data_IF_718887447510
#
_entry.id   IF_718887447510
#
_cell.length_a   1.000
_cell.length_b   1.000
_cell.length_c   1.000
_cell.angle_alpha   90.00
_cell.angle_beta   90.00
_cell.angle_gamma   90.00
#
_symmetry.space_group_name_H-M   'P 1'
#
loop_
_entity.id
_entity.type
_entity.pdbx_description
1 polymer ?
#
# COMPACT_ATOMS: atom_id res chain seq x y z
N UNK A 1 -29.72 -29.00 10.19
CA UNK A 1 -28.42 -29.26 9.83
C UNK A 1 -27.24 -29.12 10.35
N UNK A 2 -26.83 -29.45 11.36
CA UNK A 2 -25.57 -28.93 12.76
C UNK A 2 -24.30 -29.26 11.86
N UNK A 3 -23.26 -28.74 10.98
CA UNK A 3 -22.01 -29.15 10.64
C UNK A 3 -20.89 -29.71 12.08
N UNK A 4 -20.59 -31.01 11.98
CA UNK A 4 -19.83 -31.07 12.82
C UNK A 4 -18.40 -30.99 12.73
N UNK A 5 -17.89 -30.21 13.41
CA UNK A 5 -16.38 -29.51 13.55
C UNK A 5 -15.39 -30.94 13.81
N UNK A 6 -14.59 -31.19 12.92
CA UNK A 6 -13.67 -31.98 12.94
C UNK A 6 -12.75 -31.50 14.13
N UNK A 7 -12.54 -32.00 15.01
CA UNK A 7 -11.69 -31.98 16.26
C UNK A 7 -10.44 -32.14 15.50
N UNK A 8 -9.21 -31.15 15.86
CA UNK A 8 -7.64 -30.97 15.82
C UNK A 8 -7.70 -32.12 17.11
N UNK A 9 -7.05 -33.03 16.42
CA UNK A 9 -6.67 -33.91 17.83
C UNK A 9 -4.94 -32.97 18.04
N UNK A 10 -5.28 -32.81 19.32
CA UNK A 10 -3.75 -31.99 19.65
C UNK A 10 -2.52 -33.03 19.62
N UNK A 11 -1.51 -32.23 18.88
CA UNK A 11 -0.56 -33.68 18.25
C UNK A 11 0.07 -33.44 19.77
N UNK A 12 0.40 -34.94 20.83
CA UNK A 12 1.61 -34.77 22.18
C UNK A 12 2.88 -33.99 21.44
N UNK A 13 3.00 -33.30 20.72
CA UNK A 13 4.15 -32.82 20.53
C UNK A 13 3.94 -30.99 20.91
N UNK A 14 2.95 -31.00 20.43
CA UNK A 14 2.38 -29.03 20.95
C UNK A 14 1.95 -29.00 22.22
N UNK A 15 3.49 -29.04 23.39
CA UNK A 15 2.76 -28.59 24.70
C UNK A 15 1.97 -27.54 24.74
N UNK A 16 1.00 -28.02 25.93
CA UNK A 16 -0.07 -26.62 26.12
C UNK A 16 -0.13 -25.22 26.24
N UNK A 17 1.12 -25.08 26.03
CA UNK A 17 1.51 -23.34 26.00
C UNK A 17 1.41 -22.85 24.78
N UNK A 18 1.30 -23.81 23.73
CA UNK A 18 1.24 -23.11 22.32
C UNK A 18 -0.45 -23.27 22.00
N UNK A 19 -1.13 -23.47 22.09
CA UNK A 19 -2.61 -24.01 22.08
C UNK A 19 -3.29 -22.81 22.96
N UNK A 20 -3.11 -22.63 24.10
CA UNK A 20 -3.27 -20.87 25.03
C UNK A 20 -3.00 -19.57 24.05
N UNK A 21 -2.10 -19.66 23.57
CA UNK A 21 -1.68 -18.56 22.95
C UNK A 21 -2.12 -18.47 21.55
N UNK A 22 -2.70 -19.39 21.30
CA UNK A 22 -3.46 -19.36 19.16
C UNK A 22 -5.03 -18.89 19.67
N UNK A 23 -5.26 -19.29 21.10
CA UNK A 23 -7.19 -19.11 21.22
C UNK A 23 -7.31 -17.64 22.22
N UNK A 24 -6.90 -17.44 22.67
CA UNK A 24 -6.92 -15.89 23.45
C UNK A 24 -7.12 -14.78 22.17
N UNK A 25 -8.05 -13.98 22.47
CA UNK A 25 -8.68 -12.71 21.37
C UNK A 25 -7.15 -12.10 21.96
N UNK A 26 -5.94 -11.62 20.92
CA UNK A 26 -5.41 -10.83 21.46
C UNK A 26 -5.79 -9.21 20.94
N UNK A 27 -6.23 -8.32 21.23
CA UNK A 27 -6.58 -6.85 21.32
C UNK A 27 -5.48 -6.42 20.87
N UNK A 28 -4.77 -6.64 19.35
CA UNK A 28 -4.17 -5.77 18.51
C UNK A 28 -4.95 -4.30 18.15
N UNK A 29 -4.70 -3.71 18.96
CA UNK A 29 -4.90 -2.25 18.28
C UNK A 29 -4.27 -2.01 16.69
N UNK A 30 -5.32 -1.60 15.62
CA UNK A 30 -4.91 -1.81 14.25
C UNK A 30 -3.78 -1.16 14.00
N UNK A 31 -3.10 -0.72 14.72
CA UNK A 31 -1.47 0.52 14.39
C UNK A 31 -0.38 -0.39 13.65
N UNK A 32 -0.11 -1.22 13.64
CA UNK A 32 1.21 -1.55 13.71
C UNK A 32 1.68 -3.18 12.94
N UNK A 33 1.55 -3.99 11.82
CA UNK A 33 2.05 -4.79 11.30
C UNK A 33 3.70 -4.50 11.26
N UNK A 34 4.60 -6.10 11.64
CA UNK A 34 5.82 -6.03 11.80
C UNK A 34 6.34 -5.29 10.81
N UNK A 35 6.41 -4.60 10.05
CA UNK A 35 7.31 -4.41 8.46
C UNK A 35 6.95 -3.02 8.69
N UNK A 36 6.76 -2.33 9.83
CA UNK A 36 6.62 -0.33 9.97
C UNK A 36 7.72 -0.40 10.68
N UNK A 37 8.87 -0.95 11.07
CA UNK A 37 10.02 -0.51 11.11
C UNK A 37 10.99 -0.19 10.04
N UNK A 38 11.33 1.42 10.06
CA UNK A 38 12.35 2.20 9.22
C UNK A 38 13.84 1.31 9.14
N UNK A 39 14.58 0.94 8.68
CA UNK A 39 15.94 0.44 8.94
C UNK A 39 16.54 2.20 9.48
N UNK A 40 17.40 1.50 10.70
CA UNK A 40 18.21 2.63 11.22
C UNK A 40 19.34 2.50 10.27
N UNK A 41 19.74 3.42 10.21
CA UNK A 41 21.17 3.81 8.98
C UNK A 41 21.85 2.71 9.34
N UNK A 42 22.86 2.19 8.41
CA UNK A 42 23.97 1.13 8.42
C UNK A 42 25.08 2.21 9.35
N UNK A 43 25.07 1.90 10.40
CA UNK A 43 26.63 2.48 11.11
C UNK A 43 26.30 2.29 12.92
N UNK A 44 25.66 1.84 13.43
CA UNK A 44 25.68 1.53 14.53
C UNK A 44 25.82 0.17 15.24
N UNK A 45 26.51 -0.97 15.59
CA UNK A 45 25.89 -2.41 15.82
C UNK A 45 25.30 -2.00 17.32
N UNK A 46 23.94 -2.07 17.20
CA UNK A 46 22.89 -2.11 18.44
C UNK A 46 23.06 -3.92 18.50
N UNK A 47 23.89 -4.02 19.63
CA UNK A 47 23.65 -5.46 20.20
C UNK A 47 22.41 -6.22 20.41
N UNK A 48 21.37 -6.69 19.91
CA UNK A 48 19.76 -6.69 20.12
C UNK A 48 20.52 -8.21 20.74
N UNK A 49 19.79 -8.67 21.72
CA UNK A 49 19.78 -9.63 22.30
C UNK A 49 19.05 -10.79 22.44
N UNK A 50 17.81 -9.98 22.00
CA UNK A 50 16.25 -10.48 21.91
C UNK A 50 16.21 -11.32 20.43
N UNK A 51 17.23 -11.38 19.80
CA UNK A 51 17.29 -12.59 18.38
C UNK A 51 18.02 -13.77 18.46
N UNK A 52 18.51 -14.10 19.36
CA UNK A 52 18.56 -15.46 20.00
C UNK A 52 17.13 -16.55 20.81
N UNK A 53 17.02 -17.20 20.25
CA UNK A 53 15.98 -18.43 20.37
C UNK A 53 15.58 -19.30 19.54
N UNK A 54 15.59 -19.81 18.21
CA UNK A 54 14.44 -20.00 17.43
C UNK A 54 15.78 -21.31 16.89
N UNK A 55 15.70 -22.46 17.51
CA UNK A 55 16.45 -23.59 17.24
C UNK A 55 15.31 -24.25 16.78
N UNK A 56 14.64 -24.01 15.10
CA UNK A 56 14.45 -25.08 14.32
C UNK A 56 14.66 -24.57 13.40
N UNK A 57 15.53 -25.23 12.74
CA UNK A 57 16.49 -25.64 11.15
C UNK A 57 15.97 -24.03 10.48
N UNK A 58 16.94 -22.89 10.69
CA UNK A 58 16.60 -21.72 9.56
C UNK A 58 16.18 -21.77 8.36
N UNK A 59 16.12 -22.76 7.50
CA UNK A 59 15.59 -22.88 6.17
C UNK A 59 14.29 -23.36 6.15
N UNK A 60 13.75 -23.99 6.82
CA UNK A 60 12.35 -24.96 7.02
C UNK A 60 11.23 -23.64 8.06
N UNK A 61 11.34 -22.78 8.26
CA UNK A 61 10.65 -22.08 8.65
C UNK A 61 10.63 -20.70 8.00
N UNK A 62 11.42 -20.59 7.22
CA UNK A 62 11.47 -19.42 6.47
C UNK A 62 10.89 -19.90 4.87
N UNK A 63 11.44 -21.29 4.43
CA UNK A 63 10.36 -21.84 3.15
C UNK A 63 9.19 -21.92 3.87
N UNK A 64 8.65 -22.25 4.96
CA UNK A 64 7.34 -22.08 4.77
C UNK A 64 6.77 -20.79 4.73
N UNK A 65 7.39 -19.74 5.37
CA UNK A 65 6.62 -18.62 5.49
C UNK A 65 7.08 -17.53 4.14
N UNK A 66 7.64 -17.94 3.50
CA UNK A 66 7.98 -17.26 2.24
C UNK A 66 6.96 -17.23 1.25
N UNK A 67 5.61 -18.21 1.51
CA UNK A 67 4.75 -18.37 0.53
C UNK A 67 3.96 -17.17 1.38
N UNK A 68 3.53 -16.76 2.25
CA UNK A 68 2.78 -16.01 3.18
C UNK A 68 3.12 -14.65 2.85
N UNK A 69 4.48 -14.82 3.18
CA UNK A 69 4.97 -12.75 3.50
C UNK A 69 6.41 -12.64 3.13
N UNK A 70 6.71 -11.79 2.25
CA UNK A 70 7.99 -10.77 1.71
C UNK A 70 8.68 -10.58 2.74
N UNK A 71 10.00 -10.97 2.96
CA UNK A 71 10.93 -10.32 4.01
C UNK A 71 11.72 -9.08 3.64
N UNK A 72 12.34 -8.27 4.06
CA UNK A 72 13.41 -7.35 3.69
C UNK A 72 15.02 -7.65 2.84
N UNK A 73 14.95 -9.22 3.80
CA UNK A 73 16.37 -9.99 3.18
C UNK A 73 15.61 -10.62 2.06
N UNK A 74 14.60 -10.98 1.34
CA UNK A 74 14.09 -11.46 -0.26
C UNK A 74 14.20 -10.40 -0.69
N UNK A 75 14.66 -9.03 -0.45
CA UNK A 75 14.63 -8.20 -1.70
C UNK A 75 16.35 -7.45 -1.75
N UNK A 76 16.15 -7.12 -3.21
CA UNK A 76 17.79 -6.26 -3.36
C UNK A 76 17.31 -4.75 -3.71
N UNK A 77 18.55 -4.27 -3.39
CA UNK A 77 18.40 -2.89 -3.22
C UNK A 77 17.37 -2.24 -4.61
N UNK A 78 17.01 -2.43 -5.62
CA UNK A 78 16.32 -2.17 -6.69
C UNK A 78 14.70 -2.32 -6.38
N UNK A 79 14.46 -3.96 -6.30
CA UNK A 79 13.03 -4.30 -5.72
C UNK A 79 12.69 -3.88 -4.80
N UNK A 80 13.65 -3.67 -3.70
CA UNK A 80 12.82 -3.01 -2.06
C UNK A 80 12.34 -1.34 -2.75
N UNK A 81 13.16 -0.69 -3.68
CA UNK A 81 12.59 0.70 -4.21
C UNK A 81 11.22 0.70 -4.74
N UNK A 82 11.15 -0.72 -5.50
CA UNK A 82 9.72 -0.59 -5.87
C UNK A 82 8.67 -1.11 -4.91
N UNK A 83 9.00 -2.17 -4.43
CA UNK A 83 8.34 -2.47 -2.99
C UNK A 83 7.83 -1.08 -1.79
N UNK A 84 8.87 -0.45 -1.68
CA UNK A 84 9.16 1.09 -1.47
C UNK A 84 8.01 2.05 -1.85
N UNK A 85 7.82 2.63 -3.67
CA UNK A 85 7.19 3.33 -3.66
C UNK A 85 5.69 2.81 -3.71
N UNK A 86 5.25 1.69 -4.30
CA UNK A 86 3.55 1.18 -3.45
C UNK A 86 3.38 1.11 -2.64
N UNK A 87 4.04 1.01 -1.54
CA UNK A 87 4.17 1.12 -0.08
C UNK A 87 3.47 2.48 0.32
N UNK A 88 4.58 2.65 -0.38
CA UNK A 88 3.89 4.78 -0.29
C UNK A 88 2.70 5.04 -1.18
N UNK A 89 2.64 4.90 -1.94
CA UNK A 89 1.08 5.34 -2.48
C UNK A 89 -0.26 4.57 -1.71
N UNK A 90 0.24 3.49 -1.06
CA UNK A 90 -0.61 2.66 -0.16
C UNK A 90 -1.35 3.58 1.08
N UNK A 91 -0.23 3.82 1.76
CA UNK A 91 -0.12 4.81 2.65
C UNK A 91 -0.28 6.17 2.42
N UNK A 92 -0.34 7.09 1.43
CA UNK A 92 -1.26 8.03 0.94
C UNK A 92 -2.38 7.98 0.68
N UNK A 93 -3.32 6.89 -0.25
CA UNK A 93 -4.46 6.48 -0.41
C UNK A 93 -5.00 6.20 1.04
N UNK A 94 -4.43 5.40 2.06
CA UNK A 94 -4.98 5.29 3.37
C UNK A 94 -5.71 6.36 4.13
N UNK A 95 -4.24 7.76 3.83
CA UNK A 95 -4.17 9.11 4.64
C UNK A 95 -5.49 9.67 3.75
N UNK A 96 -6.12 9.63 2.96
CA UNK A 96 -6.97 10.55 2.32
C UNK A 96 -7.79 11.05 2.96
N UNK A 97 -8.72 12.36 2.99
CA UNK A 97 -9.72 12.52 3.25
C UNK A 97 -10.95 12.09 2.88
N UNK A 98 -10.88 12.13 1.33
CA UNK A 98 -11.91 11.58 0.73
C UNK A 98 -12.34 10.19 1.29
N UNK A 99 -11.28 9.16 1.27
CA UNK A 99 -11.77 8.02 1.25
C UNK A 99 -12.19 8.27 3.12
N UNK A 100 -11.67 8.41 3.97
CA UNK A 100 -11.99 8.93 5.46
C UNK A 100 -13.44 8.84 5.26
N UNK A 101 -13.97 10.51 4.90
CA UNK A 101 -15.00 10.77 4.04
C UNK A 101 -16.33 9.97 3.86
N UNK A 102 -15.73 8.35 3.00
CA UNK A 102 -16.54 7.41 2.35
C UNK A 102 -17.14 8.18 1.32
N UNK A 103 -16.27 9.20 0.31
CA UNK A 103 -16.64 9.57 -1.15
C UNK A 103 -16.31 8.34 -2.14
N UNK A 104 -15.53 7.48 -1.90
CA UNK A 104 -14.43 6.49 -2.04
C UNK A 104 -14.52 5.11 -1.38
N UNK A 105 -15.08 3.98 -2.11
CA UNK A 105 -15.26 2.60 -1.41
C UNK A 105 -13.79 2.60 -0.45
N UNK A 106 -13.46 2.56 0.57
CA UNK A 106 -12.26 2.12 1.24
C UNK A 106 -11.97 1.08 1.55
N UNK A 107 -12.42 0.01 1.42
CA UNK A 107 -12.80 -1.43 1.24
C UNK A 107 -12.22 -1.68 0.16
N UNK A 108 -12.76 -1.32 -1.11
CA UNK A 108 -12.93 -1.95 -2.13
C UNK A 108 -11.39 -1.19 -2.98
N UNK A 109 -11.22 0.06 -2.42
CA UNK A 109 -9.81 0.74 -2.80
C UNK A 109 -8.78 -0.13 -2.39
N UNK A 110 -8.69 -0.65 -0.89
CA UNK A 110 -7.39 -0.75 -0.17
C UNK A 110 -7.31 -2.41 -0.46
N UNK A 111 -8.76 -3.17 -1.04
CA UNK A 111 -8.37 -4.57 -1.37
C UNK A 111 -7.81 -4.52 -2.80
N UNK A 112 -8.22 -3.58 -3.86
CA UNK A 112 -7.09 -3.69 -5.02
C UNK A 112 -5.65 -3.19 -4.88
N UNK A 113 -5.28 -2.40 -3.86
CA UNK A 113 -4.01 -1.88 -4.01
C UNK A 113 -2.96 -2.81 -3.08
N UNK A 114 -4.04 -3.39 -2.12
CA UNK A 114 -3.20 -4.20 -1.10
C UNK A 114 -2.81 -5.70 -2.31
N UNK A 115 -3.63 -6.21 -2.96
CA UNK A 115 -3.55 -7.06 -4.15
C UNK A 115 -2.61 -6.99 -4.96
N UNK A 116 -2.51 -5.47 -5.90
CA UNK A 116 -1.31 -5.14 -6.49
C UNK A 116 0.24 -5.10 -5.95
N UNK A 117 -0.03 -4.69 -4.48
CA UNK A 117 1.25 -4.18 -3.41
C UNK A 117 1.73 -5.75 -3.81
N UNK A 118 0.70 -6.99 -2.89
CA UNK A 118 1.53 -8.42 -2.55
C UNK A 118 2.06 -8.76 -4.12
N UNK A 119 1.45 -9.21 -5.10
CA UNK A 119 1.92 -9.56 -5.93
C UNK A 119 3.09 -8.78 -6.71
N UNK A 120 3.68 -7.28 -6.79
CA UNK A 120 4.83 -6.86 -6.68
C UNK A 120 5.41 -6.84 -6.03
N UNK A 121 5.21 -6.98 -4.91
CA UNK A 121 6.12 -7.88 -3.78
C UNK A 121 6.81 -9.35 -3.52
N UNK A 122 6.02 -10.01 -4.53
CA UNK A 122 6.09 -11.21 -4.53
C UNK A 122 7.12 -11.48 -5.71
N UNK A 123 6.94 -10.97 -7.00
CA UNK A 123 7.43 -10.93 -8.11
C UNK A 123 8.79 -10.46 -7.84
N UNK A 124 8.96 -8.92 -7.02
CA UNK A 124 10.55 -8.56 -6.66
C UNK A 124 11.03 -9.61 -5.73
N UNK A 125 10.33 -10.27 -5.01
CA UNK A 125 11.29 -11.36 -4.42
C UNK A 125 11.88 -12.36 -4.81
N UNK A 126 10.86 -13.38 -5.65
CA UNK A 126 11.42 -14.02 -7.12
C UNK A 126 12.09 -13.63 -7.75
N UNK A 127 12.59 -12.21 -8.29
CA UNK A 127 13.50 -11.67 -9.26
C UNK A 127 14.73 -11.53 -8.59
N UNK A 128 14.93 -10.88 -7.12
CA UNK A 128 15.82 -11.07 -6.08
C UNK A 128 16.53 -12.40 -6.19
N UNK A 129 15.33 -13.75 -5.64
CA UNK A 129 16.24 -14.38 -5.63
C UNK A 129 17.09 -15.59 -6.60
N UNK A 130 16.41 -15.24 -7.93
CA UNK A 130 16.81 -16.05 -9.35
C UNK A 130 18.04 -15.12 -9.48
N UNK A 131 17.87 -14.01 -9.16
CA UNK A 131 19.39 -13.20 -9.61
C UNK A 131 20.34 -13.45 -8.55
N UNK A 132 20.41 -13.98 -7.26
CA UNK A 132 21.70 -14.31 -6.58
C UNK A 132 21.49 -15.62 -6.89
N UNK A 133 20.94 -16.69 -7.49
CA UNK A 133 20.90 -18.09 -7.68
C UNK A 133 21.59 -17.78 -9.13
N UNK A 134 21.51 -17.25 -9.96
CA UNK A 134 22.47 -16.41 -11.57
C UNK A 134 23.95 -16.39 -10.87
N UNK A 135 24.08 -15.00 -9.80
CA UNK A 135 25.40 -14.85 -8.99
C UNK A 135 26.26 -15.90 -8.55
N UNK A 136 25.50 -16.62 -7.46
CA UNK A 136 25.79 -18.08 -7.15
C UNK A 136 26.44 -18.83 -8.76
N UNK A 137 26.04 -19.21 -9.58
CA UNK A 137 25.65 -20.10 -10.63
C UNK A 137 27.40 -19.76 -11.58
N UNK A 138 27.48 -18.51 -11.53
CA UNK A 138 28.42 -17.23 -12.07
C UNK A 138 29.89 -17.59 -11.45
N UNK A 139 29.72 -17.97 -10.10
CA UNK A 139 30.57 -17.49 -9.13
C UNK A 139 31.11 -19.57 -8.78
N UNK A 140 30.36 -20.26 -8.96
CA UNK A 140 30.69 -21.78 -9.37
C UNK A 140 31.39 -22.07 -10.51
N UNK A 141 31.16 -21.14 -12.17
CA UNK A 141 31.61 -21.19 -13.02
C UNK A 141 33.40 -20.87 -13.13
N UNK A 142 34.11 -21.09 -12.43
CA UNK A 142 35.29 -20.06 -12.51
C UNK A 142 35.96 -20.16 -14.07
N UNK A 143 35.68 -21.32 -14.79
CA UNK A 143 36.22 -21.86 -15.92
C UNK A 143 35.87 -21.24 -17.18
N UNK A 144 34.64 -20.43 -17.08
CA UNK A 144 33.58 -20.19 -18.42
C UNK A 144 32.59 -21.12 -19.16
N UNK A 145 32.31 -22.51 -18.36
CA UNK A 145 32.03 -23.39 -19.17
C UNK A 145 30.70 -23.58 -19.26
N UNK A 146 29.93 -22.75 -18.90
CA UNK A 146 28.61 -22.65 -19.12
C UNK A 146 28.22 -21.69 -20.79
N UNK A 147 27.61 -22.70 -20.96
CA UNK A 147 27.30 -22.14 -22.50
C UNK A 147 26.42 -20.61 -22.54
N UNK A 148 27.62 -20.26 -23.43
CA UNK A 148 27.32 -18.51 -23.20
C UNK A 148 25.67 -18.20 -23.68
N UNK A 149 24.94 -19.12 -24.78
CA UNK A 149 23.61 -19.01 -24.97
C UNK A 149 22.73 -18.80 -23.64
N UNK A 150 22.89 -19.83 -22.55
CA UNK A 150 22.20 -20.16 -21.67
C UNK A 150 22.39 -18.56 -20.98
N UNK A 151 23.58 -18.41 -20.45
CA UNK A 151 24.39 -16.76 -20.09
C UNK A 151 23.08 -15.81 -20.44
N UNK A 152 23.04 -15.75 -21.38
CA UNK A 152 22.25 -14.59 -22.33
C UNK A 152 20.97 -14.75 -22.09
N UNK A 153 20.05 -15.83 -22.42
CA UNK A 153 19.05 -16.40 -22.51
C UNK A 153 18.65 -16.02 -20.97
N UNK A 154 19.84 -16.59 -19.66
CA UNK A 154 18.58 -16.17 -18.37
C UNK A 154 18.97 -14.48 -17.69
N UNK A 155 19.87 -13.46 -19.08
CA UNK A 155 19.94 -12.51 -18.70
C UNK A 155 18.82 -11.92 -19.16
N UNK A 156 17.89 -11.80 -20.21
CA UNK A 156 16.95 -11.69 -21.04
C UNK A 156 15.85 -12.28 -20.26
N UNK A 157 15.73 -13.32 -19.91
CA UNK A 157 14.59 -12.87 -19.32
C UNK A 157 13.85 -12.55 -17.39
N UNK A 158 15.73 -12.45 -16.78
CA UNK A 158 15.64 -11.64 -15.63
C UNK A 158 15.08 -10.19 -15.89
N UNK A 159 15.38 -9.52 -17.69
CA UNK A 159 15.23 -8.20 -17.47
C UNK A 159 13.76 -8.08 -17.92
N UNK A 160 12.79 -8.85 -18.71
CA UNK A 160 11.82 -9.39 -19.24
C UNK A 160 11.02 -9.27 -18.15
N UNK A 161 11.20 -10.20 -17.09
CA UNK A 161 10.69 -10.05 -15.42
C UNK A 161 10.51 -8.78 -14.86
N UNK A 162 11.59 -8.12 -15.07
CA UNK A 162 11.79 -6.68 -14.11
C UNK A 162 11.27 -6.07 -15.33
N UNK A 163 10.72 -5.52 -16.42
CA UNK A 163 10.01 -4.65 -17.31
C UNK A 163 8.74 -5.09 -17.40
N UNK A 164 8.02 -6.16 -16.85
CA UNK A 164 6.62 -6.50 -16.58
C UNK A 164 6.01 -5.90 -15.49
N UNK A 165 7.22 -5.42 -14.42
CA UNK A 165 6.47 -4.69 -13.19
C UNK A 165 6.41 -3.53 -13.69
N UNK A 166 6.47 -3.45 -14.36
CA UNK A 166 5.92 -1.49 -14.96
C UNK A 166 4.64 -1.15 -15.23
N UNK A 167 4.00 -2.37 -15.93
CA UNK A 167 2.82 -2.05 -16.12
C UNK A 167 1.65 -2.41 -14.47
N UNK A 168 1.92 -3.16 -13.70
CA UNK A 168 1.08 -3.26 -12.87
C UNK A 168 0.93 -1.38 -11.63
N UNK A 169 3.03 -1.32 -11.49
CA UNK A 169 3.42 -0.26 -10.53
C UNK A 169 2.54 1.03 -11.88
N UNK A 170 2.37 1.08 -13.00
CA UNK A 170 1.88 2.16 -13.47
C UNK A 170 0.29 2.66 -13.26
N UNK A 171 -0.50 1.33 -13.30
CA UNK A 171 -1.72 1.27 -13.08
C UNK A 171 -1.86 1.81 -11.63
N UNK A 172 -1.11 1.25 -10.53
CA UNK A 172 -0.87 1.78 -9.16
C UNK A 172 -0.94 3.41 -9.18
N UNK A 173 0.03 3.70 -9.73
CA UNK A 173 0.60 4.69 -10.21
C UNK A 173 -0.63 6.04 -10.29
N UNK A 174 -1.08 5.40 -11.37
CA UNK A 174 -2.38 6.33 -11.67
C UNK A 174 -3.62 5.99 -11.16
N UNK A 175 -3.66 4.78 -10.18
CA UNK A 175 -4.81 5.06 -9.40
C UNK A 175 -4.93 5.91 -8.17
N UNK A 176 -3.29 5.77 -7.71
CA UNK A 176 -2.82 6.94 -6.73
C UNK A 176 -2.81 8.26 -7.16
N UNK A 177 -2.82 8.42 -8.39
CA UNK A 177 -3.22 9.63 -8.90
C UNK A 177 -4.11 10.34 -8.83
N UNK A 178 -5.38 9.46 -9.90
CA UNK A 178 -7.14 10.05 -9.56
C UNK A 178 -7.20 9.79 -8.25
N UNK A 179 -6.92 9.18 -7.23
CA UNK A 179 -7.83 9.10 -6.41
C UNK A 179 -7.21 10.13 -5.12
N UNK A 180 -5.61 10.81 -5.40
CA UNK A 180 -5.01 12.06 -4.63
C UNK A 180 -5.36 13.42 -5.17
N UNK A 181 -6.27 12.85 -6.79
CA UNK A 181 -6.41 14.97 -7.15
C UNK A 181 -8.10 14.50 -6.80
N UNK A 182 -8.76 13.50 -6.62
CA UNK A 182 -10.29 13.88 -6.03
C UNK A 182 -9.88 14.25 -4.64
N UNK A 183 -9.13 13.71 -3.72
CA UNK A 183 -8.46 14.19 -2.40
C UNK A 183 -8.35 15.79 -1.94
N UNK A 184 -8.10 16.29 -3.32
CA UNK A 184 -7.46 17.52 -2.80
C UNK A 184 -8.96 18.20 -3.36
N UNK A 185 -9.75 18.27 -4.34
CA UNK A 185 -10.63 18.72 -4.81
C UNK A 185 -11.76 18.63 -3.52
N UNK A 186 -11.98 17.63 -2.78
CA UNK A 186 -12.64 17.30 -1.29
C UNK A 186 -12.46 18.32 -0.58
N UNK A 187 -11.23 18.47 0.10
CA UNK A 187 -10.57 19.43 0.89
C UNK A 187 -10.60 20.92 0.28
N UNK A 188 -10.70 21.24 -0.94
CA UNK A 188 -10.96 22.38 -1.28
C UNK A 188 -12.46 22.82 -1.36
N UNK A 189 -13.39 21.84 -1.43
CA UNK A 189 -14.69 22.13 -1.61
C UNK A 189 -15.01 22.14 -0.10
N UNK A 190 -14.27 21.20 1.19
CA UNK A 190 -14.98 21.33 2.51
C UNK A 190 -14.51 22.48 2.52
N UNK A 191 -13.10 23.50 2.57
CA UNK A 191 -12.87 25.18 2.88
C UNK A 191 -13.78 25.74 2.60
N UNK A 192 -14.35 25.33 1.10
CA UNK A 192 -15.29 26.51 0.76
C UNK A 192 -17.00 26.26 1.47
N UNK A 193 -16.92 25.15 2.40
CA UNK A 193 -18.06 25.05 2.90
C UNK A 193 -17.84 25.72 4.06
N UNK A 194 -16.92 25.73 4.81
CA UNK A 194 -16.39 26.40 6.58
C UNK A 194 -16.88 27.77 5.87
N UNK A 195 -16.05 28.20 4.88
CA UNK A 195 -16.06 29.68 4.48
C UNK A 195 -17.33 30.25 4.25
N UNK A 196 -18.40 29.44 3.48
CA UNK A 196 -19.59 29.67 2.92
C UNK A 196 -20.91 30.08 4.81
N UNK A 197 -20.30 28.93 5.34
CA UNK A 197 -20.83 29.10 6.83
C UNK A 197 -20.79 30.22 7.58
N UNK A 198 -19.78 30.88 7.64
CA UNK A 198 -19.24 31.95 8.08
C UNK A 198 -19.55 32.96 7.61
N UNK A 199 -20.25 33.03 6.21
CA UNK A 199 -20.42 34.13 5.32
C UNK A 199 -20.92 35.11 5.67
N UNK A 200 -21.98 35.46 7.04
CA UNK A 200 -22.16 36.68 8.02
C UNK A 200 -21.62 37.09 8.72
N UNK A 201 -20.31 36.26 9.13
CA UNK A 201 -18.95 36.85 10.15
C UNK A 201 -18.35 37.77 9.45
N UNK A 202 -17.93 37.35 7.96
CA UNK A 202 -17.32 38.43 7.24
C UNK A 202 -17.71 39.91 6.39
N UNK A 203 -19.44 39.59 6.18
CA UNK A 203 -20.42 40.46 6.06
C UNK A 203 -20.62 41.06 6.74
N UNK A 204 -20.55 41.42 8.32
CA UNK A 204 -20.45 41.95 9.85
C UNK A 204 -18.94 42.11 9.91
N UNK A 205 -17.86 42.05 9.83
CA UNK A 205 -16.52 42.39 9.34
C UNK A 205 -16.44 43.21 8.84
N UNK A 206 -16.56 43.42 7.16
CA UNK A 206 -16.56 44.37 6.27
C UNK A 206 -17.47 45.68 6.17
N UNK A 207 -18.76 45.38 7.00
CA UNK A 207 -19.50 46.31 7.27
C UNK A 207 -18.83 47.50 8.94
N UNK A 208 -18.53 46.57 9.20
CA UNK A 208 -18.04 47.35 10.98
C UNK A 208 -16.58 47.87 10.01
N UNK A 209 -15.88 47.63 9.87
CA UNK A 209 -14.61 48.65 8.89
C UNK A 209 -14.81 49.55 7.74
N UNK A 210 -16.00 49.64 7.42
CA UNK A 210 -17.04 50.60 6.51
C UNK A 210 -15.74 50.22 5.16
N UNK A 211 -16.01 49.52 4.72
CA UNK A 211 -15.46 49.44 3.37
C UNK A 211 -16.69 48.59 2.35
N UNK A 212 -16.76 49.58 1.21
CA UNK A 212 -18.37 49.35 0.08
C UNK A 212 -18.65 48.66 0.04
N UNK A 213 -19.98 48.31 0.30
CA UNK A 213 -21.28 47.48 0.46
C UNK A 213 -21.18 46.50 -1.69
N UNK A 214 -20.62 46.93 -2.33
CA UNK A 214 -19.95 46.25 -3.46
C UNK A 214 -18.84 44.89 -3.32
N UNK A 215 -18.88 44.92 -2.07
CA UNK A 215 -18.21 43.50 -1.13
C UNK A 215 -18.67 42.24 -0.61
N UNK A 216 -20.09 42.98 -0.45
CA UNK A 216 -21.24 42.16 -0.10
C UNK A 216 -21.71 40.99 -1.39
N UNK A 217 -21.85 41.88 -2.41
CA UNK A 217 -22.27 41.18 -3.60
C UNK A 217 -21.19 39.98 -4.20
N UNK A 218 -19.49 39.94 -3.65
CA UNK A 218 -19.20 39.06 -4.32
C UNK A 218 -19.29 37.89 -3.16
N UNK A 219 -20.13 37.59 -1.85
CA UNK A 219 -20.19 36.32 -1.27
C UNK A 219 -20.86 35.76 -1.49
N UNK A 220 -21.58 36.25 -2.61
CA UNK A 220 -23.19 35.35 -3.23
C UNK A 220 -22.62 34.43 -4.48
N UNK A 221 -21.04 35.17 -4.94
CA UNK A 221 -20.46 34.12 -6.01
C UNK A 221 -19.70 33.05 -5.45
N UNK A 222 -18.96 33.10 -4.01
CA UNK A 222 -18.42 31.99 -3.30
C UNK A 222 -19.27 31.25 -3.23
N UNK A 223 -20.93 30.71 -3.01
CA UNK A 223 -21.56 29.93 -3.00
C UNK A 223 -21.87 29.24 -3.94
N UNK A 224 -21.95 29.63 -5.53
CA UNK A 224 -21.81 29.34 -6.50
C UNK A 224 -20.53 29.00 -7.45
N UNK A 225 -19.49 29.07 -6.19
CA UNK A 225 -18.53 28.37 -6.83
C UNK A 225 -18.14 27.32 -6.01
N UNK A 226 -18.78 27.18 -4.84
CA UNK A 226 -18.97 25.88 -3.87
C UNK A 226 -19.55 25.18 -4.70
N UNK A 227 -20.51 25.15 -4.97
CA UNK A 227 -21.65 24.37 -6.09
C UNK A 227 -20.96 23.61 -6.68
N UNK A 228 -20.38 24.53 -7.81
CA UNK A 228 -19.39 23.72 -9.04
C UNK A 228 -18.00 23.14 -8.91
N UNK A 229 -17.63 23.04 -7.59
CA UNK A 229 -16.64 22.59 -6.69
C UNK A 229 -17.08 21.40 -6.44
N UNK A 230 -18.01 21.40 -5.97
CA UNK A 230 -19.48 20.07 -5.57
C UNK A 230 -19.83 19.25 -6.84
N UNK A 231 -20.04 19.66 -7.64
CA UNK A 231 -19.97 19.42 -9.00
C UNK A 231 -18.80 18.38 -9.64
N UNK A 232 -17.59 19.30 -9.69
CA UNK A 232 -16.21 19.25 -9.87
C UNK A 232 -16.03 17.88 -9.48
N UNK A 233 -15.98 17.93 -8.16
CA UNK A 233 -15.82 16.40 -7.51
C UNK A 233 -16.43 15.23 -7.96
N UNK A 234 -17.87 15.30 -7.80
CA UNK A 234 -18.41 14.39 -7.93
C UNK A 234 -17.91 13.81 -9.22
N UNK A 235 -18.09 14.47 -9.94
CA UNK A 235 -17.69 13.84 -11.47
C UNK A 235 -15.99 13.05 -11.21
N UNK A 236 -15.25 13.99 -10.51
CA UNK A 236 -14.22 13.10 -10.10
C UNK A 236 -14.27 12.09 -9.44
N UNK A 237 -15.05 11.86 -8.54
CA UNK A 237 -15.47 10.48 -7.79
C UNK A 237 -15.87 9.46 -8.69
N UNK A 238 -16.80 9.97 -9.94
CA UNK A 238 -17.32 9.06 -10.43
C UNK A 238 -16.38 7.90 -11.58
N UNK A 239 -15.62 9.35 -11.88
CA UNK A 239 -14.33 8.25 -12.93
C UNK A 239 -13.90 7.66 -12.15
N UNK A 240 -12.85 7.88 -11.32
CA UNK A 240 -12.17 6.86 -10.07
C UNK A 240 -12.98 5.72 -9.86
N UNK A 241 -13.78 5.69 -9.90
CA UNK A 241 -14.56 4.59 -9.23
C UNK A 241 -14.90 4.25 -10.95
N UNK A 242 -15.14 4.76 -11.78
CA UNK A 242 -15.11 3.76 -13.00
C UNK A 242 -13.59 3.20 -13.64
N UNK A 243 -12.90 3.65 -12.74
CA UNK A 243 -11.22 3.38 -13.30
C UNK A 243 -11.00 1.89 -12.55
N UNK A 244 -11.42 2.02 -10.87
CA UNK A 244 -11.47 0.46 -10.75
C UNK A 244 -12.22 0.03 -11.28
N UNK A 245 -13.25 -0.44 -11.74
CA UNK A 245 -14.24 -0.97 -12.26
C UNK A 245 -13.51 -1.77 -14.00
N UNK A 246 -12.87 -0.80 -14.52
CA UNK A 246 -12.81 -0.78 -16.02
C UNK A 246 -11.25 -1.82 -15.77
N UNK A 247 -10.61 -1.59 -14.78
CA UNK A 247 -9.10 -2.19 -14.66
C UNK A 247 -9.43 -3.85 -13.73
N UNK A 248 -10.69 -3.78 -13.25
CA UNK A 248 -10.72 -5.21 -12.56
C UNK A 248 -10.25 -5.49 -10.99
N UNK A 249 -9.94 -3.81 -10.26
CA UNK A 249 -9.65 -3.57 -9.29
C UNK A 249 -10.28 -3.53 -7.88
N UNK A 250 -12.08 -3.50 -8.32
CA UNK A 250 -13.44 -3.87 -8.10
C UNK A 250 -12.98 -4.66 -7.20
N UNK A 251 -13.03 -5.61 -5.93
CA UNK A 251 -13.13 -6.60 -5.34
C UNK A 251 -14.13 -7.70 -6.38
N UNK A 252 -13.83 -8.47 -6.56
CA UNK A 252 -15.07 -9.94 -7.04
C UNK A 252 -16.11 -10.09 -5.61
N UNK A 253 -17.05 -10.37 -5.85
CA UNK A 253 -17.87 -10.65 -4.33
C UNK A 253 -18.07 -12.25 -4.24
#
# INVERSE_FOLDING_TARGET
MVTARIPIAADPMLGSVLVRELTTPFSLSIGAFPWDAEPSGRGKKVGNWLHRHYVLGKRDVYARLHHRYVLFDDLDEETWRVVGRARALRSALQRAEVVKAGYLDEPALLAAVNATLWDVAQRCARLTSLRRTRERADAYDTGGLLPAQTVQQTGKVLAEARAALDSPMGNLEELARHALEVDDRYRAWKALQELAGRSNDFVDLAVADAVDPHHAAAWGSHFTQARAAAATLAASVDATSSFLEDHGLAAAE
#
